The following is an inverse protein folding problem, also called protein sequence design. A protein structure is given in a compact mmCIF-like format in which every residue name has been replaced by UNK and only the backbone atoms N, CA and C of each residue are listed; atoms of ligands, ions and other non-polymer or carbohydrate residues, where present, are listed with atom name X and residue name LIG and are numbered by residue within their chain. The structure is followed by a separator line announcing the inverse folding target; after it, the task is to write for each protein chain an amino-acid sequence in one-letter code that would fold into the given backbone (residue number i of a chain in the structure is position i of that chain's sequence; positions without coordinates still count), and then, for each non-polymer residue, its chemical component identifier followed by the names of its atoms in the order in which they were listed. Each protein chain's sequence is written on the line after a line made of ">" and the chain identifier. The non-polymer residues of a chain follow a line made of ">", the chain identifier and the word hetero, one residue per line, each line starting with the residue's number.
data_IF_209195234994
#
_entry.id   IF_209195234994
#
_cell.length_a   1.000
_cell.length_b   1.000
_cell.length_c   1.000
_cell.angle_alpha   90.00
_cell.angle_beta   90.00
_cell.angle_gamma   90.00
#
_symmetry.space_group_name_H-M   'P 1'
#
loop_
_entity.id
_entity.type
_entity.pdbx_description
1 polymer ?
#
# COMPACT_ATOMS: atom_id res chain seq x y z
N UNK A 1 -0.14 9.24 9.61
CA UNK A 1 1.10 8.44 8.97
C UNK A 1 0.29 8.05 7.50
N UNK A 2 1.14 8.44 6.24
CA UNK A 2 0.30 8.12 5.07
C UNK A 2 0.48 6.69 4.53
N UNK A 3 0.24 5.87 3.95
CA UNK A 3 0.49 4.22 3.58
C UNK A 3 1.78 4.38 3.15
N UNK A 4 2.29 5.36 2.41
CA UNK A 4 3.90 5.13 2.03
C UNK A 4 4.86 5.45 2.95
N UNK A 5 4.75 5.79 3.86
CA UNK A 5 5.61 6.14 5.32
C UNK A 5 5.44 4.69 5.76
N UNK A 6 4.32 4.16 6.33
CA UNK A 6 4.09 2.82 7.17
C UNK A 6 5.12 1.64 5.79
N UNK A 7 5.05 1.59 4.67
CA UNK A 7 5.58 0.70 3.75
C UNK A 7 6.82 0.80 3.53
N UNK A 8 7.59 2.39 3.79
CA UNK A 8 8.80 2.48 3.64
C UNK A 8 9.44 2.11 4.58
N UNK A 9 8.88 2.61 6.01
CA UNK A 9 9.39 2.21 7.45
C UNK A 9 9.54 1.03 7.77
N UNK A 10 9.33 -0.17 7.37
CA UNK A 10 9.13 -1.27 7.90
C UNK A 10 9.49 -2.42 6.66
N UNK A 11 9.66 -3.52 7.60
CA UNK A 11 9.97 -4.79 6.59
C UNK A 11 8.99 -5.26 6.01
N UNK A 12 8.96 -6.40 5.40
CA UNK A 12 8.08 -7.29 4.45
C UNK A 12 7.25 -7.95 5.81
N UNK A 13 7.92 -8.46 6.89
CA UNK A 13 7.51 -9.41 7.87
C UNK A 13 6.41 -8.34 8.90
N UNK A 14 6.99 -7.42 9.21
CA UNK A 14 6.49 -6.01 9.81
C UNK A 14 5.24 -5.65 9.45
N UNK A 15 5.41 -5.53 7.77
CA UNK A 15 3.88 -5.09 7.45
C UNK A 15 3.08 -6.12 7.54
N UNK A 16 3.18 -7.39 6.52
CA UNK A 16 2.84 -8.45 6.85
C UNK A 16 1.91 -8.73 8.42
N UNK A 17 2.44 -8.39 9.29
CA UNK A 17 2.01 -8.67 10.58
C UNK A 17 0.85 -7.43 11.45
N UNK A 18 1.28 -5.66 10.72
CA UNK A 18 0.90 -4.52 10.85
C UNK A 18 -0.47 -4.83 10.27
N UNK A 19 -0.87 -5.29 8.77
CA UNK A 19 -1.60 -5.51 7.75
C UNK A 19 -2.65 -6.55 8.01
N UNK A 20 -2.26 -7.37 9.00
CA UNK A 20 -2.80 -8.57 9.59
C UNK A 20 -3.99 -8.28 10.84
N UNK A 21 -3.29 -7.05 11.78
CA UNK A 21 -3.72 -6.07 13.23
C UNK A 21 -4.72 -5.67 12.34
N UNK A 22 -4.82 -4.86 10.97
CA UNK A 22 -5.71 -3.82 10.28
C UNK A 22 -6.99 -4.73 9.92
N UNK A 23 -6.77 -6.12 9.62
CA UNK A 23 -7.77 -7.24 9.30
C UNK A 23 -7.54 -6.85 7.43
N UNK A 24 -6.76 -6.68 7.09
CA UNK A 24 -6.06 -6.65 5.68
C UNK A 24 -4.72 -7.68 5.62
N UNK A 25 -5.09 -8.88 5.08
CA UNK A 25 -3.61 -9.63 5.38
C UNK A 25 -3.51 -9.92 4.03
N UNK A 26 -2.07 -9.13 3.88
CA UNK A 26 -0.92 -9.10 2.84
C UNK A 26 -0.35 -10.19 3.22
N UNK A 27 -0.02 -11.13 2.26
CA UNK A 27 1.26 -11.76 1.92
C UNK A 27 2.39 -11.19 1.70
N UNK A 28 3.82 -11.95 2.11
CA UNK A 28 4.64 -11.77 1.46
C UNK A 28 5.28 -11.11 0.13
N UNK A 29 4.28 -11.97 -0.74
CA UNK A 29 4.50 -11.74 -2.04
C UNK A 29 3.76 -10.25 -2.59
N UNK A 30 2.63 -10.04 -1.72
CA UNK A 30 1.59 -8.58 -2.31
C UNK A 30 2.56 -7.83 -2.41
N UNK A 31 3.25 -7.55 -0.62
CA UNK A 31 4.10 -6.71 -0.09
C UNK A 31 4.72 -6.34 -1.06
N UNK A 32 5.70 -7.16 -1.21
CA UNK A 32 6.84 -6.89 -2.76
C UNK A 32 6.39 -6.33 -3.80
N UNK A 33 5.14 -7.10 -4.22
CA UNK A 33 4.56 -6.34 -5.76
C UNK A 33 4.27 -5.07 -5.25
N UNK A 34 3.74 -4.42 -3.48
CA UNK A 34 3.23 -3.03 -3.50
C UNK A 34 4.36 -1.99 -3.48
N UNK A 35 5.37 -2.80 -2.85
CA UNK A 35 7.10 -1.84 -2.62
C UNK A 35 7.39 -1.35 -3.51
N UNK A 36 7.70 -1.48 -5.07
CA UNK A 36 7.86 -1.16 -6.03
C UNK A 36 6.96 0.19 -6.43
N UNK A 37 5.61 0.18 -6.48
CA UNK A 37 4.52 0.74 -6.95
C UNK A 37 4.47 1.66 -5.72
N UNK A 38 4.67 1.87 -4.95
CA UNK A 38 4.48 2.64 -3.43
C UNK A 38 6.03 3.46 -3.21
N UNK A 39 7.01 2.42 -3.72
CA UNK A 39 8.59 3.39 -3.51
C UNK A 39 8.82 4.94 -4.85
N UNK A 40 7.98 4.29 -5.73
CA UNK A 40 8.54 5.53 -7.15
C UNK A 40 7.74 7.24 -6.43
N UNK A 41 8.07 7.28 -4.61
CA UNK A 41 7.49 8.71 -4.26
C UNK A 41 7.47 9.23 -5.01
N UNK A 42 6.38 10.55 -5.12
CA UNK A 42 7.13 12.01 -5.87
C UNK A 42 6.25 12.67 -4.58
N UNK A 43 7.11 13.85 -4.01
CA UNK A 43 6.42 14.76 -3.14
C UNK A 43 4.77 15.14 -3.78
N UNK A 44 4.36 15.01 -4.84
CA UNK A 44 3.35 15.33 -5.60
C UNK A 44 2.11 14.56 -5.46
N UNK A 45 2.17 12.92 -4.63
CA UNK A 45 1.17 11.92 -4.73
C UNK A 45 0.44 12.42 -3.69
N UNK A 46 1.50 13.02 -2.32
CA UNK A 46 0.72 13.49 -1.53
C UNK A 46 -0.02 14.76 -1.57
N UNK A 47 0.69 15.37 -2.16
CA UNK A 47 0.06 16.55 -2.67
C UNK A 47 -1.40 16.47 -3.59
N UNK A 48 -1.70 15.98 -4.25
CA UNK A 48 -2.59 15.41 -5.52
C UNK A 48 -2.93 14.20 -5.79
N UNK A 49 -2.64 12.95 -4.48
CA UNK A 49 -3.43 11.80 -4.46
C UNK A 49 -2.55 10.83 -5.22
N UNK A 50 -2.94 9.69 -5.49
CA UNK A 50 -2.01 8.82 -6.34
C UNK A 50 -2.50 8.75 -7.19
N UNK A 51 -2.21 8.63 -8.37
CA UNK A 51 -2.47 8.35 -9.88
C UNK A 51 -3.38 7.34 -10.33
N UNK A 52 -4.19 7.09 -10.93
CA UNK A 52 -5.63 6.43 -11.35
C UNK A 52 -4.61 4.83 -11.55
N UNK A 53 -3.67 5.29 -12.64
CA UNK A 53 -2.91 3.98 -12.95
C UNK A 53 -1.68 3.40 -11.88
N UNK A 54 -1.62 3.88 -11.43
CA UNK A 54 -0.99 2.96 -9.88
C UNK A 54 -1.70 2.45 -8.90
N UNK A 55 -3.46 3.22 -8.61
CA UNK A 55 -4.50 2.61 -8.29
C UNK A 55 -4.81 0.98 -8.76
N UNK A 56 -4.83 1.48 -10.12
CA UNK A 56 -5.21 -0.15 -10.86
C UNK A 56 -3.77 -0.89 -10.90
N UNK A 57 -2.86 -0.58 -10.34
CA UNK A 57 -1.57 -1.68 -10.60
C UNK A 57 -1.32 -2.49 -9.26
N UNK A 58 -2.32 -1.48 -8.08
CA UNK A 58 -2.27 -1.84 -6.95
C UNK A 58 -2.94 -3.19 -6.61
N UNK A 59 -4.16 -2.45 -7.35
CA UNK A 59 -5.35 -3.53 -7.29
C UNK A 59 -5.30 -4.77 -8.07
N UNK A 60 -4.09 -5.10 -8.94
CA UNK A 60 -4.17 -6.11 -9.36
C UNK A 60 -2.63 -6.96 -8.63
N UNK A 61 -2.11 -6.40 -7.98
CA UNK A 61 -1.33 -6.71 -7.36
C UNK A 61 -2.08 -7.71 -5.97
N UNK A 62 -2.92 -7.34 -4.99
CA UNK A 62 -3.46 -7.54 -3.70
C UNK A 62 -5.15 -7.71 -4.04
N UNK A 63 -5.75 -7.53 -5.19
CA UNK A 63 -6.87 -7.53 -5.60
C UNK A 63 -7.62 -6.49 -5.06
N UNK A 64 -8.82 -6.12 -5.95
CA UNK A 64 -9.96 -4.64 -5.77
C UNK A 64 -9.86 -4.45 -3.91
N UNK A 65 -10.64 -5.65 -3.37
CA UNK A 65 -11.34 -5.39 -1.35
C UNK A 65 -10.09 -5.21 -0.91
N UNK A 66 -8.88 -6.10 -0.99
CA UNK A 66 -7.92 -5.47 -0.16
C UNK A 66 -7.37 -3.93 -0.87
N UNK A 67 -7.11 -3.63 -1.50
CA UNK A 67 -6.85 -1.99 -1.99
C UNK A 67 -7.80 -1.05 -1.40
N UNK A 68 -9.19 -1.62 -1.66
CA UNK A 68 -10.40 -0.32 -0.94
C UNK A 68 -9.78 -0.16 0.74
N UNK A 69 -9.60 -1.47 1.32
CA UNK A 69 -9.74 -1.66 3.20
C UNK A 69 -8.17 -0.66 3.33
N UNK A 70 -7.07 -0.84 2.21
CA UNK A 70 -5.96 -0.24 2.52
C UNK A 70 -5.99 1.48 2.14
N UNK A 71 -6.83 1.71 1.22
CA UNK A 71 -7.03 2.81 0.67
C UNK A 71 -7.56 3.48 1.84
N UNK A 72 -8.79 2.84 2.84
CA UNK A 72 -9.70 3.94 3.51
C UNK A 72 -9.13 3.82 5.08
N UNK A 73 -7.49 2.98 5.07
CA UNK A 73 -7.13 2.92 6.28
C UNK A 73 -6.35 3.67 5.94
N UNK A 74 -5.31 4.22 5.28
CA UNK A 74 -3.90 5.24 4.71
C UNK A 74 -4.08 6.14 3.71
N UNK A 75 -5.21 6.30 2.99
CA UNK A 75 -5.21 7.31 1.91
C UNK A 75 -5.68 8.29 2.30
N UNK A 76 -5.36 8.84 3.47
CA UNK A 76 -5.46 10.61 4.34
C UNK A 76 -4.25 11.32 3.78
#
# INVERSE_FOLDING_TARGET
>A
MSLIQEFQGKSDEELALYAKNYKIPLSKKEIQKLRPLLSSFSIQWVLMGIPDQVMRDIEKAIGKQKTADLLKQFGR
#
